data_IF_200194398264
#
_entry.id   IF_200194398264
#
_cell.length_a   1.000
_cell.length_b   1.000
_cell.length_c   1.000
_cell.angle_alpha   90.00
_cell.angle_beta   90.00
_cell.angle_gamma   90.00
#
_symmetry.space_group_name_H-M   'P 1'
#
loop_
_entity.id
_entity.type
_entity.pdbx_description
1 polymer ?
#
# COMPACT_ATOMS: atom_id res chain seq x y z
N UNK A 1 -7.63 -13.43 1.08
CA UNK A 1 -7.53 -12.25 0.65
C UNK A 1 -7.02 -12.05 -0.48
N UNK A 2 -7.18 -11.43 -1.88
CA UNK A 2 -7.14 -11.35 -2.85
C UNK A 2 -6.49 -9.44 -3.18
N UNK A 3 -5.72 -9.51 -3.81
CA UNK A 3 -4.98 -8.15 -4.59
C UNK A 3 -6.01 -7.44 -5.05
N UNK A 4 -6.71 -6.26 -5.11
CA UNK A 4 -7.48 -5.62 -5.77
C UNK A 4 -6.99 -4.60 -6.59
N UNK A 5 -6.19 -3.90 -5.64
CA UNK A 5 -5.62 -2.01 -6.07
C UNK A 5 -4.31 -2.20 -5.90
N UNK A 6 -3.58 -1.42 -6.18
CA UNK A 6 -2.37 -0.88 -6.12
C UNK A 6 -2.19 0.70 -6.26
N UNK A 7 -1.81 1.24 -5.26
CA UNK A 7 -1.46 2.69 -5.54
C UNK A 7 -0.04 3.24 -5.29
N UNK A 8 -0.02 4.14 -5.98
CA UNK A 8 1.49 4.48 -5.99
C UNK A 8 1.43 6.30 -6.08
N UNK A 9 2.31 7.00 -5.48
CA UNK A 9 2.48 8.35 -5.50
C UNK A 9 4.11 8.53 -4.73
N UNK A 10 4.15 9.61 -5.89
CA UNK A 10 6.09 9.66 -5.90
C UNK A 10 6.82 8.76 -5.93
N UNK A 11 7.08 7.70 -6.89
CA UNK A 11 7.12 6.29 -6.86
C UNK A 11 7.57 6.12 -8.47
N UNK A 12 9.07 6.85 -8.77
CA UNK A 12 9.53 6.38 -10.05
C UNK A 12 9.02 7.07 -10.62
N UNK A 13 8.21 7.16 -12.04
CA UNK A 13 7.22 7.46 -12.81
C UNK A 13 6.05 7.96 -12.40
N UNK A 14 5.64 7.03 -12.13
CA UNK A 14 3.92 7.87 -10.78
C UNK A 14 4.24 9.03 -9.75
N UNK A 15 4.23 9.96 -10.64
CA UNK A 15 4.64 11.37 -9.67
C UNK A 15 3.08 11.95 -8.74
N UNK A 16 1.84 11.58 -9.40
CA UNK A 16 0.60 11.86 -9.13
C UNK A 16 0.26 10.64 -8.17
N UNK A 17 -1.16 10.18 -7.29
CA UNK A 17 -1.64 10.03 -7.07
C UNK A 17 -2.27 8.86 -8.48
N UNK A 18 -1.73 7.38 -8.07
CA UNK A 18 -1.87 6.47 -9.27
C UNK A 18 -2.73 5.59 -8.79
N UNK A 19 -3.80 4.85 -9.22
CA UNK A 19 -4.32 3.79 -8.93
C UNK A 19 -4.30 2.75 -9.96
N UNK A 20 -4.45 1.74 -9.72
CA UNK A 20 -4.12 0.37 -10.81
C UNK A 20 -4.72 -0.92 -10.07
N UNK A 21 -5.74 -0.66 -10.76
CA UNK A 21 -7.03 -1.80 -10.37
C UNK A 21 -6.66 -3.43 -11.13
N UNK A 22 -6.66 -4.29 -10.21
CA UNK A 22 -6.40 -5.25 -10.42
C UNK A 22 -7.66 -6.45 -10.67
N UNK A 23 -8.21 -6.69 -11.41
CA UNK A 23 -9.69 -7.67 -11.35
C UNK A 23 -9.30 -9.08 -11.41
N UNK A 24 -10.45 -9.52 -10.88
CA UNK A 24 -10.36 -10.46 -10.29
C UNK A 24 -9.78 -11.93 -10.55
N UNK A 25 -9.99 -11.90 -12.35
CA UNK A 25 -9.45 -13.23 -12.92
C UNK A 25 -8.40 -13.25 -13.31
N UNK A 26 -7.82 -11.99 -14.24
CA UNK A 26 -6.31 -12.04 -14.99
C UNK A 26 -6.67 -10.35 -15.67
N UNK A 27 -5.52 -9.77 -14.89
CA UNK A 27 -5.18 -8.43 -15.29
C UNK A 27 -3.59 -8.54 -16.13
N UNK A 28 -3.74 -7.97 -17.66
CA UNK A 28 -2.85 -7.72 -18.43
C UNK A 28 -2.19 -6.97 -18.05
N UNK A 29 -0.83 -6.45 -18.29
CA UNK A 29 -0.18 -4.97 -18.22
C UNK A 29 0.61 -4.91 -19.77
N UNK A 30 0.12 -4.26 -20.64
CA UNK A 30 0.95 -4.09 -22.03
C UNK A 30 0.71 -2.53 -21.87
N UNK A 31 1.74 -2.26 -22.92
CA UNK A 31 2.56 -1.04 -23.33
C UNK A 31 4.27 -1.14 -24.15
N UNK A 32 4.28 0.09 -24.54
CA UNK A 32 5.93 -0.17 -24.83
C UNK A 32 7.01 -0.83 -23.76
N UNK A 33 8.00 -0.69 -24.04
CA UNK A 33 9.16 -1.02 -22.81
C UNK A 33 9.36 0.66 -22.43
N UNK A 34 10.05 0.42 -21.07
CA UNK A 34 10.45 1.19 -20.39
C UNK A 34 9.45 2.61 -19.94
N UNK A 35 8.03 1.90 -20.26
CA UNK A 35 7.07 2.76 -20.02
C UNK A 35 6.84 2.75 -18.56
N UNK A 36 7.46 1.89 -17.73
CA UNK A 36 6.72 1.52 -16.20
C UNK A 36 6.42 0.49 -16.27
N UNK A 37 5.94 -0.47 -16.55
CA UNK A 37 5.29 -1.64 -17.05
C UNK A 37 5.98 -2.48 -15.46
N UNK A 38 7.37 -2.42 -15.76
CA UNK A 38 8.22 -2.97 -14.79
C UNK A 38 7.89 -2.57 -13.36
N UNK A 39 8.15 -1.40 -13.20
CA UNK A 39 7.84 -0.84 -12.06
C UNK A 39 6.38 -0.86 -11.30
N UNK A 40 5.41 -1.27 -11.93
CA UNK A 40 4.09 -2.04 -11.33
C UNK A 40 4.81 -3.10 -10.57
N UNK A 41 5.36 -3.69 -11.26
CA UNK A 41 5.40 -5.30 -10.57
C UNK A 41 6.88 -5.10 -9.86
N UNK A 42 7.86 -4.22 -9.58
CA UNK A 42 8.77 -3.89 -8.89
C UNK A 42 8.49 -3.24 -7.49
N UNK A 43 7.06 -2.75 -7.48
CA UNK A 43 6.51 -1.84 -6.29
C UNK A 43 5.95 -3.03 -5.98
N UNK A 44 5.23 -4.44 -6.32
CA UNK A 44 4.68 -5.17 -5.67
C UNK A 44 5.65 -5.98 -4.80
N UNK A 45 6.81 -6.03 -5.67
CA UNK A 45 7.75 -6.79 -4.86
C UNK A 45 8.45 -6.13 -4.15
N UNK A 46 8.22 -4.48 -3.93
CA UNK A 46 8.91 -4.13 -2.89
C UNK A 46 7.81 -4.09 -1.36
N UNK A 47 6.70 -3.93 -2.17
CA UNK A 47 5.87 -4.03 -0.56
C UNK A 47 5.13 -5.22 -0.23
N UNK A 48 5.61 -6.57 -1.02
CA UNK A 48 5.35 -8.22 -0.08
C UNK A 48 7.13 -8.47 0.25
N UNK A 49 8.09 -7.29 0.36
CA UNK A 49 9.25 -7.88 0.94
C UNK A 49 9.61 -9.20 -0.22
N UNK A 50 9.61 -9.08 -1.58
CA UNK A 50 10.40 -10.10 -1.91
C UNK A 50 11.81 -10.80 -1.54
N UNK A 51 12.55 -11.32 -1.90
CA UNK A 51 13.77 -11.36 -1.14
C UNK A 51 14.41 -10.89 -2.80
N UNK A 52 15.10 -10.20 -2.18
CA UNK A 52 16.39 -8.98 -2.57
C UNK A 52 15.92 -7.56 -3.18
N UNK A 53 14.56 -7.69 -3.36
CA UNK A 53 13.44 -6.81 -3.71
C UNK A 53 13.04 -5.13 -2.74
N UNK A 54 14.13 -4.50 -2.25
CA UNK A 54 14.00 -3.65 -1.20
C UNK A 54 13.91 -1.93 -2.09
N UNK A 55 13.27 -1.27 -1.12
CA UNK A 55 13.06 0.15 -1.88
C UNK A 55 14.60 0.77 -1.58
N UNK A 56 14.34 1.44 -2.50
CA UNK A 56 15.91 2.75 -2.62
C UNK A 56 15.73 3.83 -2.79
N UNK A 57 16.73 4.72 -2.75
CA UNK A 57 16.87 6.05 -2.73
C UNK A 57 16.35 6.39 -4.17
N UNK A 58 16.75 5.84 -5.28
CA UNK A 58 16.33 5.93 -6.78
C UNK A 58 15.04 5.69 -6.90
N UNK A 59 14.01 4.91 -6.33
CA UNK A 59 12.99 4.88 -6.12
C UNK A 59 12.12 6.30 -6.08
N UNK A 60 12.12 7.33 -5.17
CA UNK A 60 11.85 8.19 -5.07
C UNK A 60 11.46 9.25 -6.43
N UNK A 61 10.58 9.82 -6.34
CA UNK A 61 10.10 10.41 -8.24
C UNK A 61 11.25 11.40 -8.29
N UNK A 62 11.79 11.96 -9.43
CA UNK A 62 13.20 12.92 -8.96
C UNK A 62 12.13 14.06 -9.45
N UNK A 63 11.39 14.92 -9.90
CA UNK A 63 10.43 15.59 -9.90
C UNK A 63 9.92 15.96 -8.16
N UNK A 64 9.49 14.95 -8.43
CA UNK A 64 8.78 15.53 -6.74
C UNK A 64 9.56 15.89 -5.69
N UNK A 65 10.98 15.05 -5.56
CA UNK A 65 11.53 14.96 -5.02
C UNK A 65 12.75 16.91 -5.10
N UNK A 66 12.37 17.06 -6.00
CA UNK A 66 12.85 18.89 -6.46
C UNK A 66 12.31 19.47 -6.03
N UNK A 67 10.86 19.30 -5.91
CA UNK A 67 9.67 20.61 -5.71
C UNK A 67 9.68 20.28 -4.12
N UNK A 68 10.53 19.58 -3.44
CA UNK A 68 10.79 19.13 -1.84
C UNK A 68 9.68 18.31 -1.12
N UNK A 69 8.96 17.10 -2.20
CA UNK A 69 8.49 16.25 -1.28
C UNK A 69 9.72 15.24 -1.59
N UNK A 70 9.82 14.58 0.17
CA UNK A 70 10.67 13.73 1.26
C UNK A 70 10.57 12.47 1.01
N UNK A 71 9.22 11.82 0.42
CA UNK A 71 8.18 10.71 0.90
C UNK A 71 7.78 10.08 -0.56
N UNK A 72 7.84 8.87 -0.47
CA UNK A 72 6.98 7.93 -1.76
C UNK A 72 6.21 6.87 -0.49
N UNK A 73 4.93 6.53 -1.63
CA UNK A 73 3.93 5.79 -1.33
C UNK A 73 3.88 4.44 -1.97
N UNK A 74 3.69 3.20 -1.16
CA UNK A 74 3.27 2.23 -2.28
C UNK A 74 1.98 1.52 -1.59
N UNK A 75 0.40 1.82 -1.77
CA UNK A 75 -0.08 1.10 -1.02
C UNK A 75 -1.05 -0.11 -1.74
N UNK A 76 -1.51 -1.15 -1.04
CA UNK A 76 -2.18 -2.10 -1.39
C UNK A 76 -3.94 -2.06 -1.02
N UNK A 77 -4.51 -2.41 -1.66
CA UNK A 77 -6.21 -2.93 -1.30
C UNK A 77 -6.40 -4.24 -1.34
N UNK A 78 -7.14 -5.24 -0.33
CA UNK A 78 -7.30 -6.45 -0.63
C UNK A 78 -8.77 -6.45 -0.10
N UNK A 79 -8.99 -7.21 -1.22
CA UNK A 79 -10.76 -8.15 -1.13
C UNK A 79 -10.53 -9.76 -0.55
N UNK A 80 -11.55 -10.07 -1.05
CA UNK A 80 -11.63 -11.56 -0.07
C UNK A 80 -11.48 -11.87 1.20
N UNK A 81 -11.83 -11.09 1.78
CA UNK A 81 -10.92 -10.97 3.11
C UNK A 81 -11.65 -12.34 4.44
N UNK A 82 -10.33 -12.99 4.99
CA UNK A 82 -11.16 -13.77 5.70
C UNK A 82 -12.53 -13.27 6.90
N UNK A 83 -13.29 -14.40 6.79
CA UNK A 83 -14.69 -14.09 7.91
C UNK A 83 -14.36 -14.17 9.42
N UNK A 84 -13.14 -14.11 9.64
CA UNK A 84 -12.90 -14.08 10.98
C UNK A 84 -11.02 -13.50 10.77
N UNK A 85 -10.45 -12.66 12.25
CA UNK A 85 -9.31 -13.21 12.16
C UNK A 85 -9.32 -13.24 14.24
N UNK A 86 -8.10 -13.63 14.13
CA UNK A 86 -7.56 -13.58 16.00
C UNK A 86 -6.57 -12.87 16.24
N UNK A 87 -7.27 -11.94 17.42
CA UNK A 87 -6.29 -10.70 18.09
C UNK A 87 -5.16 -11.77 18.44
N UNK A 88 -5.84 -12.33 19.55
CA UNK A 88 -4.97 -12.90 20.76
C UNK A 88 -5.37 -14.73 20.26
N UNK A 89 -4.81 -15.64 21.17
CA UNK A 89 -5.55 -16.92 20.97
C UNK A 89 -6.68 -17.79 21.39
N UNK A 90 -7.79 -16.16 22.22
CA UNK A 90 -9.04 -16.46 22.37
C UNK A 90 -10.21 -15.55 22.29
N UNK A 91 -9.75 -14.33 21.14
CA UNK A 91 -10.65 -13.35 20.63
C UNK A 91 -10.55 -13.36 19.26
N UNK A 92 -11.70 -14.16 18.58
CA UNK A 92 -12.13 -13.89 17.33
C UNK A 92 -13.01 -12.81 17.20
N UNK A 93 -12.64 -12.03 16.04
CA UNK A 93 -13.04 -10.73 15.39
C UNK A 93 -13.76 -11.01 14.29
N UNK A 94 -13.61 -9.69 13.82
CA UNK A 94 -13.69 -9.23 11.96
C UNK A 94 -12.78 -8.08 11.83
N UNK A 95 -12.30 -8.00 10.49
CA UNK A 95 -11.63 -6.55 10.22
C UNK A 95 -12.66 -5.63 9.98
N UNK A 96 -14.04 -6.10 9.86
CA UNK A 96 -14.96 -4.83 9.45
C UNK A 96 -15.47 -4.47 11.25
N UNK A 97 -15.22 -5.18 11.87
CA UNK A 97 -15.93 -4.88 14.17
C UNK A 97 -14.86 -4.14 14.34
N UNK A 98 -13.60 -4.47 13.81
CA UNK A 98 -12.38 -3.82 14.25
C UNK A 98 -12.22 -1.99 13.25
N UNK A 99 -12.96 -1.99 12.60
CA UNK A 99 -12.73 -0.42 12.02
C UNK A 99 -11.68 -0.56 11.39
N UNK A 100 -11.19 -1.80 11.00
CA UNK A 100 -9.81 -1.52 9.97
C UNK A 100 -10.18 -1.81 8.33
N UNK A 101 -11.16 -1.31 7.97
CA UNK A 101 -11.72 -1.34 6.82
C UNK A 101 -11.50 -0.13 5.58
N UNK A 102 -11.35 0.12 4.88
CA UNK A 102 -11.80 1.56 4.08
C UNK A 102 -13.08 2.10 3.89
N UNK A 103 -13.00 3.06 3.19
CA UNK A 103 -14.69 3.36 2.85
C UNK A 103 -14.96 2.43 1.62
N UNK A 104 -13.98 1.66 1.24
CA UNK A 104 -14.60 0.45 0.02
C UNK A 104 -14.80 -0.61 0.26
N UNK A 105 -14.80 -0.55 1.88
CA UNK A 105 -14.92 -1.81 2.53
C UNK A 105 -13.58 -3.21 2.25
N UNK A 106 -12.94 -2.51 1.65
CA UNK A 106 -11.41 -3.63 1.61
C UNK A 106 -10.34 -3.11 2.68
N UNK A 107 -9.36 -4.12 3.09
CA UNK A 107 -8.22 -4.09 3.92
C UNK A 107 -7.13 -3.30 2.80
N UNK A 108 -6.87 -2.00 3.13
CA UNK A 108 -5.67 -1.20 2.46
C UNK A 108 -4.52 -1.05 3.40
N UNK A 109 -3.39 -1.34 3.08
CA UNK A 109 -2.35 -0.80 3.79
C UNK A 109 -1.19 -0.12 2.85
N UNK A 110 -0.57 0.69 3.81
CA UNK A 110 0.04 1.94 3.24
C UNK A 110 1.54 2.06 4.22
N UNK A 111 2.35 1.61 2.62
CA UNK A 111 3.98 2.00 3.14
C UNK A 111 4.29 2.64 2.62
N UNK A 112 5.02 3.47 3.39
CA UNK A 112 6.28 5.13 3.67
C UNK A 112 6.94 5.16 3.31
N UNK A 113 8.25 5.52 2.36
CA UNK A 113 9.50 5.39 2.69
C UNK A 113 9.71 7.20 2.14
N UNK A 114 11.09 7.31 2.87
CA UNK A 114 11.92 8.26 2.68
C UNK A 114 12.71 8.34 1.58
N UNK A 115 12.98 9.52 1.38
CA UNK A 115 14.01 9.40 -0.40
C UNK A 115 15.10 9.25 -0.17
N UNK A 116 15.66 9.05 1.61
CA UNK A 116 16.38 8.57 1.80
C UNK A 116 16.61 7.19 2.05
N UNK A 117 15.32 6.31 1.68
CA UNK A 117 15.45 4.91 2.61
C UNK A 117 16.45 4.25 1.25
N UNK A 118 16.63 3.19 2.18
CA UNK A 118 17.38 1.84 1.66
C UNK A 118 17.24 0.17 2.49
N UNK A 119 15.80 -0.10 1.91
CA UNK A 119 15.55 -1.52 2.42
C UNK A 119 14.39 -1.02 2.72
N UNK A 120 13.77 -0.94 4.59
CA UNK A 120 12.52 -1.27 5.04
C UNK A 120 11.82 0.20 4.82
N UNK A 121 10.41 0.61 5.18
CA UNK A 121 9.63 1.88 4.74
C UNK A 121 9.77 1.98 6.27
N UNK A 122 9.45 3.28 5.96
CA UNK A 122 9.43 4.25 7.29
C UNK A 122 8.49 4.06 8.59
N UNK A 123 7.37 3.63 7.71
CA UNK A 123 5.74 3.42 8.08
C UNK A 123 5.13 2.66 7.54
N UNK A 124 4.58 1.57 8.21
CA UNK A 124 3.74 0.85 7.44
C UNK A 124 2.44 0.98 8.37
N UNK A 125 1.05 1.55 7.54
CA UNK A 125 0.08 1.45 8.75
C UNK A 125 -1.58 0.96 7.63
N UNK A 126 -2.43 0.92 8.61
CA UNK A 126 -4.02 0.56 7.77
C UNK A 126 -4.09 2.13 7.79
N UNK A 127 -5.08 1.94 6.32
CA UNK A 127 -5.72 3.31 6.36
C UNK A 127 -7.21 2.40 6.10
N UNK A 128 -8.15 3.51 7.29
CA UNK A 128 -9.08 2.84 7.29
C UNK A 128 -10.02 3.61 7.75
N UNK A 129 -11.14 3.82 7.93
CA UNK A 129 -12.28 4.43 8.33
C UNK A 129 -12.25 4.33 10.24
N UNK A 130 -11.92 4.36 10.82
CA UNK A 130 -11.92 4.30 12.67
C UNK A 130 -12.11 5.61 13.52
N UNK A 131 -12.97 5.48 14.04
CA UNK A 131 -13.19 6.07 15.25
C UNK A 131 -12.01 7.10 15.90
N UNK A 132 -11.63 8.40 15.42
CA UNK A 132 -10.93 9.61 15.87
C UNK A 132 -11.13 10.51 17.04
N UNK A 133 -12.73 10.61 16.98
CA UNK A 133 -13.32 11.37 18.50
C UNK A 133 -13.02 11.37 19.65
N UNK A 134 -12.60 11.95 20.69
CA UNK A 134 -12.47 11.22 22.17
C UNK A 134 -13.69 10.96 22.51
N UNK A 135 -14.08 10.16 23.47
CA UNK A 135 -12.79 9.05 23.90
C UNK A 135 -12.11 8.17 23.26
N UNK A 136 -12.76 7.94 21.43
CA UNK A 136 -12.46 6.69 21.48
C UNK A 136 -11.01 7.07 20.50
N UNK A 137 -10.35 7.63 20.22
CA UNK A 137 -8.83 7.94 19.68
C UNK A 137 -7.88 7.06 20.21
N UNK A 138 -7.80 6.35 21.31
CA UNK A 138 -6.86 5.21 22.06
C UNK A 138 -7.43 4.17 21.25
N UNK A 139 -8.37 3.71 20.69
CA UNK A 139 -8.86 2.33 20.82
C UNK A 139 -7.70 1.10 19.88
N UNK A 140 -6.40 1.85 19.76
CA UNK A 140 -5.72 1.21 19.15
C UNK A 140 -3.89 1.19 19.63
#
# INVERSE_FOLDING_TARGET
MRLRKLKLKNFRGYRNPTEIIIDESMTGIVGRNDFGKSTILEALAIFFETEGMKADKNDMNCFSLREGDGRFEIACEFDDLPDFIMIDDRVQTTLASEHLLNEDGNFEIVKTFKATTSGKPEQTCIRCIHPDEEPLRNLL
#
